data_IF_054923321226
#
_entry.id   IF_054923321226
#
_cell.length_a   1.000
_cell.length_b   1.000
_cell.length_c   1.000
_cell.angle_alpha   90.00
_cell.angle_beta   90.00
_cell.angle_gamma   90.00
#
_symmetry.space_group_name_H-M   'P 1'
#
loop_
_entity.id
_entity.type
_entity.pdbx_description
1 polymer ?
#
# COMPACT_ATOMS: atom_id res chain seq x y z
N UNK A 1 25.93 -11.97 -2.49
CA UNK A 1 24.93 -11.22 -3.40
C UNK A 1 23.98 -12.64 -3.73
N UNK A 2 22.83 -12.31 -3.28
CA UNK A 2 21.04 -12.64 -3.70
C UNK A 2 21.54 -13.47 -5.12
N UNK A 3 21.03 -14.34 -5.35
CA UNK A 3 20.94 -15.13 -6.63
C UNK A 3 20.24 -14.43 -7.64
N UNK A 4 18.92 -13.98 -6.88
CA UNK A 4 17.86 -13.15 -8.00
C UNK A 4 18.38 -11.81 -8.71
N UNK A 5 19.48 -11.07 -7.74
CA UNK A 5 20.25 -9.78 -8.72
C UNK A 5 21.58 -10.64 -9.57
N UNK A 6 21.60 -11.95 -9.78
CA UNK A 6 22.24 -12.54 -10.49
C UNK A 6 21.62 -12.21 -12.32
N UNK A 7 20.60 -12.25 -11.73
CA UNK A 7 19.53 -12.47 -13.03
C UNK A 7 19.63 -10.92 -13.26
N UNK A 8 19.87 -9.62 -12.64
CA UNK A 8 19.72 -8.21 -12.80
C UNK A 8 20.53 -7.78 -13.77
N UNK A 9 20.79 -7.58 -15.37
CA UNK A 9 21.96 -7.40 -15.86
C UNK A 9 22.80 -6.18 -15.25
N UNK A 10 23.84 -5.59 -15.75
CA UNK A 10 24.42 -4.76 -14.76
C UNK A 10 23.73 -3.26 -15.38
N UNK A 11 23.13 -2.82 -16.31
CA UNK A 11 22.19 -2.16 -16.60
C UNK A 11 21.08 -1.91 -15.57
N UNK A 12 20.03 -3.16 -15.43
CA UNK A 12 18.93 -3.28 -14.78
C UNK A 12 19.28 -2.61 -12.91
N UNK A 13 20.92 -2.80 -12.36
CA UNK A 13 21.30 -2.73 -11.51
C UNK A 13 21.94 -0.89 -11.24
N UNK A 14 21.80 -0.55 -12.76
CA UNK A 14 22.68 1.00 -12.61
C UNK A 14 21.11 2.21 -12.78
N UNK A 15 20.19 1.49 -13.43
CA UNK A 15 18.79 2.40 -13.62
C UNK A 15 18.43 2.36 -11.97
N UNK A 16 18.17 0.98 -11.40
CA UNK A 16 17.55 0.95 -9.87
C UNK A 16 18.00 1.88 -9.41
N UNK A 17 19.65 2.21 -9.05
CA UNK A 17 20.73 2.87 -8.42
C UNK A 17 20.69 4.10 -8.72
N UNK A 18 20.74 4.43 -9.98
CA UNK A 18 20.02 6.05 -10.08
C UNK A 18 19.01 5.99 -10.07
N UNK A 19 17.64 5.79 -10.14
CA UNK A 19 16.43 5.56 -9.60
C UNK A 19 16.09 6.39 -7.75
N UNK A 20 17.03 4.99 -7.43
CA UNK A 20 16.82 5.33 -5.74
C UNK A 20 18.05 6.88 -5.68
N UNK A 21 18.54 7.24 -6.11
CA UNK A 21 19.37 8.65 -5.62
C UNK A 21 18.72 9.59 -6.33
N UNK A 22 18.25 9.90 -7.47
CA UNK A 22 17.08 10.42 -7.81
C UNK A 22 16.12 11.15 -7.64
N UNK A 23 15.53 9.77 -7.63
CA UNK A 23 13.64 10.20 -7.93
C UNK A 23 13.46 10.32 -5.92
N UNK A 24 14.50 10.07 -5.00
CA UNK A 24 13.92 10.77 -3.75
C UNK A 24 14.27 12.37 -4.19
N UNK A 25 14.91 12.99 -4.06
CA UNK A 25 15.13 14.58 -4.75
C UNK A 25 14.12 15.02 -5.50
N UNK A 26 13.76 14.59 -6.62
CA UNK A 26 12.53 14.45 -7.74
C UNK A 26 11.20 14.86 -6.92
N UNK A 27 11.06 13.86 -6.12
CA UNK A 27 10.21 13.35 -6.09
C UNK A 27 9.45 14.27 -4.69
N UNK A 28 10.69 14.76 -3.50
CA UNK A 28 10.78 15.54 -1.93
C UNK A 28 10.39 16.61 -2.63
N UNK A 29 10.88 17.26 -3.46
CA UNK A 29 10.98 18.98 -4.10
C UNK A 29 9.15 18.99 -4.92
N UNK A 30 8.98 17.71 -5.68
CA UNK A 30 7.55 17.50 -5.96
C UNK A 30 6.38 17.65 -5.52
N UNK A 31 6.28 16.64 -4.22
CA UNK A 31 5.14 16.41 -3.23
C UNK A 31 5.76 16.99 -2.13
N UNK A 32 4.57 16.83 -1.17
CA UNK A 32 5.08 17.37 0.23
C UNK A 32 4.62 15.93 1.00
N UNK A 33 5.75 15.20 1.48
CA UNK A 33 6.05 13.78 2.22
C UNK A 33 6.01 14.19 3.46
N UNK A 34 4.92 13.30 4.01
CA UNK A 34 5.40 13.23 5.52
C UNK A 34 5.33 11.70 5.90
N UNK A 35 6.53 11.37 6.55
CA UNK A 35 6.82 9.64 6.56
C UNK A 35 6.29 9.29 8.43
N UNK A 36 5.88 8.45 8.57
CA UNK A 36 5.18 7.96 10.50
C UNK A 36 5.49 6.65 10.39
N UNK A 37 6.70 6.32 11.54
CA UNK A 37 6.54 4.99 12.05
C UNK A 37 7.98 4.88 11.21
N UNK A 38 8.47 5.15 10.49
CA UNK A 38 9.79 4.91 10.37
C UNK A 38 11.01 4.02 11.07
N UNK A 39 10.82 4.11 12.10
CA UNK A 39 11.53 3.12 13.19
C UNK A 39 10.92 1.46 13.09
N UNK A 40 9.89 1.43 13.02
CA UNK A 40 9.46 0.27 12.50
C UNK A 40 9.67 -0.50 11.44
N UNK A 41 10.98 -0.10 10.45
CA UNK A 41 11.47 -0.35 8.95
C UNK A 41 12.63 -0.53 9.43
N UNK A 42 13.69 0.76 10.49
CA UNK A 42 14.75 0.05 10.76
C UNK A 42 15.01 -0.85 11.42
N UNK A 43 14.19 -1.95 12.44
CA UNK A 43 14.49 -2.74 12.97
C UNK A 43 14.71 -3.81 12.00
N UNK A 44 14.79 -4.35 10.58
CA UNK A 44 14.67 -5.32 9.92
C UNK A 44 16.04 -5.05 9.27
N UNK A 45 17.25 -6.19 10.03
CA UNK A 45 18.06 -6.18 9.40
C UNK A 45 18.68 -5.73 8.12
N UNK A 46 19.48 -5.25 7.66
CA UNK A 46 20.08 -4.99 6.05
C UNK A 46 20.24 -6.41 4.83
N UNK A 47 19.69 -6.75 4.41
CA UNK A 47 19.79 -8.17 3.50
C UNK A 47 18.74 -9.33 3.62
N UNK A 48 18.31 -8.83 4.85
CA UNK A 48 16.98 -9.84 5.23
C UNK A 48 15.44 -9.90 4.37
N UNK A 49 14.73 -10.25 3.99
CA UNK A 49 13.11 -10.23 3.08
C UNK A 49 12.24 -9.74 4.56
N UNK A 50 11.95 -8.89 3.44
CA UNK A 50 10.62 -8.26 4.45
C UNK A 50 9.63 -7.73 3.22
N UNK A 51 8.29 -8.08 3.63
CA UNK A 51 7.12 -8.06 2.91
C UNK A 51 6.56 -6.77 3.59
N UNK A 52 6.19 -5.76 2.53
CA UNK A 52 5.65 -4.24 2.72
C UNK A 52 4.04 -4.46 2.21
N UNK A 53 3.50 -4.30 3.11
CA UNK A 53 1.90 -4.94 2.87
C UNK A 53 1.04 -3.20 2.67
N UNK A 54 0.14 -2.85 1.75
CA UNK A 54 0.04 -1.33 1.72
C UNK A 54 -1.26 -1.71 0.80
N UNK A 55 -2.39 -0.43 1.12
CA UNK A 55 -3.49 -0.16 0.09
C UNK A 55 -3.24 0.48 -0.84
N UNK A 56 -3.55 0.26 -2.10
CA UNK A 56 -3.45 0.80 -3.34
C UNK A 56 -4.90 1.32 -3.78
N UNK A 57 -4.53 2.57 -4.07
CA UNK A 57 -5.00 3.71 -4.76
C UNK A 57 -4.41 4.60 -5.97
N UNK A 58 -3.15 4.24 -6.26
CA UNK A 58 -2.57 4.88 -7.41
C UNK A 58 -1.66 4.50 -8.02
N UNK A 59 -1.33 4.51 -9.12
CA UNK A 59 0.23 4.22 -9.73
C UNK A 59 1.31 4.51 -9.50
N UNK A 60 1.15 5.92 -8.55
CA UNK A 60 2.30 6.24 -7.84
C UNK A 60 2.55 5.47 -6.75
N UNK A 61 1.76 4.39 -6.02
CA UNK A 61 1.64 3.90 -4.51
C UNK A 61 3.31 3.26 -4.72
N UNK A 62 3.55 2.55 -5.37
CA UNK A 62 4.97 1.87 -5.27
C UNK A 62 6.40 2.71 -5.84
N UNK A 63 6.03 3.55 -6.36
CA UNK A 63 7.25 4.60 -7.15
C UNK A 63 6.92 5.28 -5.75
N UNK A 64 6.17 6.23 -5.18
CA UNK A 64 6.04 6.83 -4.07
C UNK A 64 6.75 5.71 -2.71
N UNK A 65 6.44 4.87 -2.63
CA UNK A 65 6.98 4.17 -1.36
C UNK A 65 8.44 3.71 -1.49
N UNK A 66 8.97 3.11 -2.74
CA UNK A 66 10.28 3.11 -3.17
C UNK A 66 11.00 4.16 -2.51
N UNK A 67 10.71 5.60 -2.88
CA UNK A 67 10.97 6.92 -2.57
C UNK A 67 11.37 6.61 -1.17
N UNK A 68 10.43 6.40 -0.38
CA UNK A 68 10.33 6.64 1.08
C UNK A 68 11.52 5.81 1.72
N UNK A 69 11.75 4.85 0.82
CA UNK A 69 12.66 3.55 1.26
C UNK A 69 14.09 4.08 1.14
N UNK A 70 13.84 4.96 0.04
CA UNK A 70 15.92 5.76 -0.92
C UNK A 70 16.57 6.19 0.21
N UNK A 71 16.40 6.17 1.57
CA UNK A 71 16.96 6.46 2.91
C UNK A 71 18.31 5.97 2.68
N UNK A 72 19.43 6.84 3.76
CA UNK A 72 20.83 6.29 3.73
C UNK A 72 21.07 4.82 4.37
N UNK A 73 20.41 4.40 5.12
CA UNK A 73 19.88 2.99 5.83
C UNK A 73 19.47 2.12 5.24
N UNK A 74 18.89 2.54 4.08
CA UNK A 74 17.93 1.76 3.16
C UNK A 74 18.33 1.98 1.90
N UNK A 75 19.45 2.68 1.01
CA UNK A 75 19.55 2.38 0.16
C UNK A 75 20.60 1.29 -0.55
N UNK A 76 20.85 0.15 -0.23
CA UNK A 76 20.75 -1.33 -0.56
C UNK A 76 19.61 -2.33 -0.57
N UNK A 77 18.64 -1.73 -0.43
CA UNK A 77 17.88 -2.79 0.13
C UNK A 77 16.70 -2.49 -1.59
N UNK A 78 16.98 -3.88 -2.25
CA UNK A 78 15.87 -4.11 -3.84
C UNK A 78 14.92 -4.37 -3.69
N UNK A 79 13.37 -3.86 -4.04
CA UNK A 79 12.56 -3.85 -3.67
C UNK A 79 11.89 -4.62 -5.02
N UNK A 80 11.24 -5.76 -5.12
CA UNK A 80 10.63 -6.28 -6.55
C UNK A 80 8.66 -5.54 -5.82
N UNK A 81 8.22 -5.57 -6.58
CA UNK A 81 6.42 -5.14 -6.76
C UNK A 81 5.57 -5.91 -7.37
N UNK A 82 4.41 -6.36 -7.44
CA UNK A 82 3.50 -6.18 -8.64
C UNK A 82 2.93 -5.39 -9.35
N UNK A 83 3.07 -5.80 -10.64
CA UNK A 83 2.27 -4.80 -11.12
C UNK A 83 1.16 -5.54 -12.33
N UNK A 84 0.50 -4.68 -12.43
CA UNK A 84 -0.87 -5.51 -13.91
C UNK A 84 0.08 -5.65 -14.76
N UNK A 85 0.00 -7.11 -15.38
CA UNK A 85 0.78 -7.47 -16.46
C UNK A 85 -0.24 -7.81 -17.91
N UNK A 86 -1.02 -6.87 -17.90
CA UNK A 86 -2.12 -6.54 -19.17
C UNK A 86 -1.51 -5.18 -19.34
N UNK A 87 -1.52 -4.61 -18.48
CA UNK A 87 -0.63 -2.66 -18.17
C UNK A 87 0.83 -2.71 -18.64
N UNK A 88 1.16 -3.25 -18.28
CA UNK A 88 2.98 -3.52 -18.70
C UNK A 88 3.14 -4.32 -20.19
N UNK A 89 1.92 -5.19 -20.57
CA UNK A 89 2.43 -5.58 -22.33
C UNK A 89 1.95 -4.07 -22.98
N UNK A 90 0.72 -3.32 -22.55
CA UNK A 90 -0.08 -2.58 -23.76
C UNK A 90 0.82 -1.16 -23.40
N UNK A 91 1.45 -0.38 -22.00
CA UNK A 91 1.94 0.63 -22.25
C UNK A 91 3.52 0.41 -21.89
N UNK A 92 4.64 0.91 -22.77
CA UNK A 92 5.80 0.90 -22.68
C UNK A 92 6.13 1.71 -21.65
N UNK A 93 5.55 2.54 -21.15
CA UNK A 93 6.14 2.66 -19.67
C UNK A 93 5.44 2.02 -18.56
N UNK A 94 4.74 1.58 -18.49
CA UNK A 94 4.41 0.42 -17.54
C UNK A 94 5.42 -1.32 -17.93
N UNK A 95 5.87 -1.24 -19.00
CA UNK A 95 6.86 -2.26 -19.27
C UNK A 95 8.31 -1.94 -18.88
N UNK A 96 8.59 -0.30 -18.90
CA UNK A 96 9.60 0.40 -18.42
C UNK A 96 10.10 0.11 -16.72
N UNK A 97 9.26 0.14 -15.91
CA UNK A 97 8.92 -0.04 -14.27
C UNK A 97 9.62 -1.45 -13.73
N UNK A 98 9.66 -2.74 -15.33
CA UNK A 98 10.67 -3.61 -15.27
C UNK A 98 11.87 -3.72 -14.62
N UNK A 99 12.68 -2.69 -14.70
CA UNK A 99 13.67 -1.85 -14.63
C UNK A 99 13.79 -1.30 -12.97
N UNK A 100 12.94 -0.89 -12.29
CA UNK A 100 12.77 -0.76 -10.65
C UNK A 100 12.11 -1.57 -10.33
N UNK A 101 12.16 -3.23 -10.50
CA UNK A 101 11.58 -4.70 -9.71
C UNK A 101 10.75 -4.98 -9.93
N UNK A 102 9.75 -4.18 -10.93
CA UNK A 102 7.54 -4.22 -11.58
C UNK A 102 8.17 -6.13 -11.93
N UNK A 103 7.62 -6.87 -11.41
CA UNK A 103 7.24 -7.96 -12.24
C UNK A 103 5.66 -8.09 -12.51
N UNK A 104 5.32 -8.53 -13.99
CA UNK A 104 3.81 -8.83 -14.05
C UNK A 104 3.31 -10.03 -13.56
N UNK A 105 2.06 -9.34 -12.77
CA UNK A 105 0.73 -10.48 -12.73
C UNK A 105 -0.50 -10.22 -13.16
N UNK A 106 -0.76 -11.48 -13.58
CA UNK A 106 -1.86 -11.98 -14.38
C UNK A 106 -3.34 -12.64 -13.15
N UNK A 107 -4.22 -11.42 -13.18
CA UNK A 107 -5.29 -12.00 -11.69
C UNK A 107 -5.79 -13.80 -12.57
N UNK A 108 -5.80 -14.11 -13.87
CA UNK A 108 -6.43 -15.56 -14.06
C UNK A 108 -5.25 -16.69 -13.85
N UNK A 109 -4.11 -16.34 -14.09
CA UNK A 109 -2.95 -16.78 -13.51
C UNK A 109 -1.89 -16.52 -12.79
N UNK A 110 -2.44 -16.42 -10.95
CA UNK A 110 -1.14 -15.50 -10.10
C UNK A 110 0.34 -16.26 -9.96
N UNK A 111 0.00 -17.97 -10.55
CA UNK A 111 1.20 -18.35 -9.83
C UNK A 111 2.72 -17.97 -10.52
N UNK A 112 2.86 -17.97 -11.74
CA UNK A 112 4.20 -17.62 -11.87
C UNK A 112 5.02 -16.06 -11.00
N UNK A 113 3.53 -14.80 -10.97
CA UNK A 113 4.03 -13.91 -9.97
C UNK A 113 4.31 -14.53 -8.94
N UNK A 114 3.74 -15.04 -7.92
CA UNK A 114 4.19 -15.77 -6.50
C UNK A 114 5.48 -16.23 -6.31
N UNK A 115 5.72 -17.39 -7.68
CA UNK A 115 6.83 -18.17 -7.83
C UNK A 115 7.93 -17.19 -7.97
N UNK A 116 7.85 -15.61 -8.34
CA UNK A 116 8.81 -14.70 -8.38
C UNK A 116 9.28 -13.93 -7.12
N UNK A 117 7.69 -13.46 -6.62
CA UNK A 117 8.09 -12.73 -5.09
C UNK A 117 8.60 -13.53 -4.28
N UNK A 118 8.68 -15.22 -4.63
CA UNK A 118 9.00 -15.83 -3.48
C UNK A 118 10.72 -16.53 -3.85
N UNK A 119 10.82 -16.65 -5.14
CA UNK A 119 12.58 -16.36 -5.57
C UNK A 119 12.46 -15.01 -4.90
N UNK A 120 12.50 -13.81 -5.15
CA UNK A 120 12.93 -12.65 -4.70
C UNK A 120 13.17 -12.55 -3.14
N UNK A 121 12.12 -12.92 -2.17
CA UNK A 121 12.45 -12.53 -1.02
C UNK A 121 13.61 -13.70 -0.57
N UNK A 122 13.28 -14.89 -0.79
CA UNK A 122 14.62 -16.10 -0.81
C UNK A 122 15.83 -15.33 -1.05
N UNK A 123 16.10 -14.82 -2.33
CA UNK A 123 16.85 -13.71 -2.42
C UNK A 123 17.49 -12.18 -1.34
N UNK A 124 16.93 -12.39 -0.67
CA UNK A 124 16.53 -11.25 0.46
C UNK A 124 16.33 -9.83 0.08
N UNK A 125 15.56 -9.95 -1.06
CA UNK A 125 14.55 -8.32 -1.29
C UNK A 125 13.37 -8.38 -0.65
N UNK A 126 13.13 -7.00 -0.46
CA UNK A 126 12.15 -6.48 -0.25
C UNK A 126 10.70 -6.55 -1.21
N UNK A 127 9.58 -7.00 -0.83
CA UNK A 127 8.64 -7.00 -1.59
C UNK A 127 7.73 -6.06 -1.21
N UNK A 128 7.19 -5.07 -2.19
CA UNK A 128 5.99 -4.33 -1.75
C UNK A 128 4.75 -5.37 -2.78
N UNK A 129 3.60 -5.20 -1.50
CA UNK A 129 2.13 -5.91 -2.21
C UNK A 129 1.30 -5.22 -1.58
N UNK A 130 -0.12 -5.53 -2.74
CA UNK A 130 -1.46 -4.59 -2.43
C UNK A 130 -2.24 -5.85 -1.90
N UNK A 131 -2.49 -6.75 -0.51
CA UNK A 131 -3.72 -7.27 -0.36
C UNK A 131 -5.03 -7.00 -1.12
N UNK A 132 -5.38 -5.74 -1.08
CA UNK A 132 -6.72 -5.26 -1.94
C UNK A 132 -6.87 -6.11 -3.22
N UNK A 133 -5.90 -6.11 -3.85
CA UNK A 133 -5.57 -6.38 -5.45
C UNK A 133 -5.67 -4.99 -5.88
N UNK A 134 -6.57 -4.83 -7.09
CA UNK A 134 -6.75 -3.55 -8.12
C UNK A 134 -7.16 -2.50 -7.65
N UNK A 135 -6.86 -1.26 -8.16
CA UNK A 135 -6.41 0.09 -7.69
C UNK A 135 -8.21 0.07 -7.81
N UNK A 136 -9.11 0.08 -6.88
CA UNK A 136 -10.59 0.37 -7.42
C UNK A 136 -10.91 1.42 -6.43
N UNK A 137 -10.46 1.83 -5.08
CA UNK A 137 -10.80 2.89 -4.45
C UNK A 137 -10.34 4.29 -4.23
N UNK A 138 -10.89 5.01 -4.67
CA UNK A 138 -11.21 6.77 -5.20
C UNK A 138 -10.88 7.22 -4.23
N UNK A 139 -11.80 7.03 -3.16
CA UNK A 139 -11.94 8.17 -1.79
C UNK A 139 -11.05 7.28 -0.80
N UNK A 140 -10.81 7.78 0.39
CA UNK A 140 -10.90 7.13 1.72
C UNK A 140 -12.02 6.45 2.27
N UNK A 141 -12.72 6.83 1.77
CA UNK A 141 -13.91 5.75 2.57
C UNK A 141 -13.90 4.86 1.69
N UNK A 142 -14.40 4.55 0.44
CA UNK A 142 -14.07 3.54 -0.36
C UNK A 142 -13.09 2.51 -0.34
N UNK A 143 -11.53 3.18 0.44
CA UNK A 143 -10.56 2.27 1.01
C UNK A 143 -10.86 1.76 2.34
N UNK A 144 -11.45 2.48 2.86
CA UNK A 144 -11.81 2.11 4.78
C UNK A 144 -12.68 0.32 4.37
N UNK A 145 -13.78 1.04 2.91
CA UNK A 145 -14.91 -0.14 2.87
C UNK A 145 -13.99 -1.22 2.65
N UNK A 146 -13.41 -0.93 1.68
CA UNK A 146 -12.28 -2.27 0.89
C UNK A 146 -11.52 -3.06 1.62
N UNK A 147 -10.69 -2.24 2.93
CA UNK A 147 -10.40 -2.73 3.71
C UNK A 147 -10.61 -3.75 5.25
N UNK A 148 -12.43 -3.59 4.78
CA UNK A 148 -13.12 -4.49 5.71
C UNK A 148 -13.73 -5.57 4.96
N UNK A 149 -13.25 -5.74 3.76
CA UNK A 149 -13.50 -6.97 2.45
C UNK A 149 -12.56 -7.97 2.36
N UNK A 150 -12.47 -9.43 2.37
CA UNK A 150 -11.63 -9.78 2.48
C UNK A 150 -10.40 -9.71 1.37
N UNK A 151 -9.28 -9.60 1.62
CA UNK A 151 -7.76 -9.59 0.69
C UNK A 151 -7.58 -11.11 -0.04
N UNK A 152 -6.65 -10.29 -1.04
CA UNK A 152 -6.28 -12.01 -1.95
C UNK A 152 -5.30 -12.58 -1.19
N UNK A 153 -5.55 -13.96 -1.26
CA UNK A 153 -4.84 -14.79 -0.54
C UNK A 153 -3.38 -14.73 -0.53
N UNK A 154 -2.63 -13.73 -1.77
CA UNK A 154 -1.47 -14.56 -2.06
C UNK A 154 -0.08 -13.86 -1.38
N UNK A 155 -0.62 -12.88 -0.51
CA UNK A 155 0.88 -12.46 0.46
C UNK A 155 0.75 -13.98 1.69
N UNK A 156 -0.46 -14.10 2.35
CA UNK A 156 -0.80 -15.66 3.21
C UNK A 156 0.14 -16.27 2.44
N UNK A 157 0.10 -16.74 1.21
CA UNK A 157 0.23 -17.97 0.48
C UNK A 157 2.34 -18.10 0.14
N UNK A 158 2.74 -16.62 0.29
CA UNK A 158 4.06 -16.40 0.22
C UNK A 158 4.40 -16.54 2.02
N UNK A 159 3.84 -16.00 2.96
CA UNK A 159 4.16 -16.14 4.27
C UNK A 159 4.16 -17.70 4.55
N UNK A 160 3.41 -18.29 4.07
CA UNK A 160 3.47 -19.89 4.37
C UNK A 160 4.43 -20.94 3.46
N UNK A 161 4.66 -20.57 2.51
CA UNK A 161 5.77 -21.05 1.43
C UNK A 161 7.30 -20.47 2.37
N UNK A 162 7.45 -19.48 2.69
CA UNK A 162 8.65 -19.13 3.54
C UNK A 162 8.74 -19.74 5.14
N UNK A 163 7.42 -20.27 5.60
CA UNK A 163 7.53 -21.11 6.41
C UNK A 163 7.25 -20.10 7.94
N UNK A 164 6.47 -18.57 7.63
CA UNK A 164 6.16 -17.69 8.48
C UNK A 164 7.41 -17.05 8.96
N UNK A 165 8.17 -17.03 8.58
CA UNK A 165 9.86 -16.29 8.56
C UNK A 165 10.34 -14.86 8.28
N UNK A 166 8.90 -14.97 7.50
CA UNK A 166 9.43 -13.82 6.57
C UNK A 166 8.59 -12.66 7.54
N UNK A 167 8.89 -11.39 8.21
CA UNK A 167 8.63 -10.07 8.83
C UNK A 167 7.70 -9.82 7.58
N UNK A 168 6.33 -9.03 8.18
CA UNK A 168 5.76 -8.00 7.34
C UNK A 168 5.69 -6.65 7.77
N UNK A 169 5.15 -5.71 7.74
CA UNK A 169 5.24 -4.52 7.63
C UNK A 169 4.46 -3.99 7.21
N UNK A 170 2.50 -3.66 7.89
CA UNK A 170 1.75 -2.92 7.17
C UNK A 170 1.96 -1.68 6.97
N UNK A 171 1.27 -1.12 5.89
CA UNK A 171 2.01 0.71 5.28
C UNK A 171 0.25 1.16 5.08
N UNK A 172 0.07 2.53 5.65
CA UNK A 172 -0.73 3.07 5.12
C UNK A 172 -0.33 4.31 3.92
N UNK A 173 -1.28 4.31 2.85
CA UNK A 173 -0.39 5.37 2.18
C UNK A 173 -1.89 6.43 1.99
N UNK A 174 -1.91 7.59 2.27
CA UNK A 174 -2.69 8.65 1.96
C UNK A 174 -2.24 9.58 1.15
N UNK A 175 -2.95 10.59 0.35
CA UNK A 175 -2.62 11.71 -0.65
C UNK A 175 -2.04 10.73 -2.27
N UNK A 176 -2.02 9.74 -2.20
CA UNK A 176 -1.45 9.25 -3.62
C UNK A 176 -2.72 8.95 -4.39
N UNK A 177 -4.03 9.68 -4.28
CA UNK A 177 -4.80 8.99 -5.47
C UNK A 177 -5.37 10.40 -5.80
N UNK A 178 -5.22 11.41 -4.61
CA UNK A 178 -5.40 13.06 -4.96
C UNK A 178 -3.90 13.37 -5.63
N UNK A 179 -2.67 13.07 -5.50
CA UNK A 179 -1.59 13.29 -6.45
C UNK A 179 -1.71 12.41 -7.69
N UNK A 180 -1.89 11.82 -8.30
CA UNK A 180 -2.48 11.20 -9.44
C UNK A 180 -3.29 10.19 -9.40
N UNK A 181 -4.63 10.86 -9.82
CA UNK A 181 -5.91 10.32 -9.83
C UNK A 181 -6.12 9.53 -10.81
N UNK A 182 -7.17 8.54 -11.02
CA UNK A 182 -6.97 7.51 -12.34
C UNK A 182 -7.71 8.31 -13.50
N UNK A 183 -7.08 8.21 -14.53
CA UNK A 183 -7.35 8.39 -15.72
C UNK A 183 -6.52 9.77 -15.78
N UNK A 184 -5.75 10.50 -14.53
CA UNK A 184 -4.90 11.31 -15.00
C UNK A 184 -3.42 10.79 -15.49
N UNK A 185 -2.30 11.69 -15.95
CA UNK A 185 -1.42 11.29 -16.47
C UNK A 185 -0.07 12.24 -15.84
N UNK A 186 -0.57 13.72 -15.20
CA UNK A 186 0.30 14.57 -14.70
C UNK A 186 -0.01 14.94 -13.36
N UNK A 187 1.29 14.38 -12.57
CA UNK A 187 1.02 14.30 -11.18
C UNK A 187 0.68 15.68 -10.59
N UNK A 188 -0.29 16.05 -9.71
CA UNK A 188 -0.08 17.15 -8.77
C UNK A 188 0.56 17.75 -8.11
N UNK A 189 1.35 19.04 -8.37
CA UNK A 189 2.45 19.38 -7.88
C UNK A 189 1.82 20.04 -6.34
N UNK A 190 2.48 19.80 -5.09
CA UNK A 190 2.77 19.98 -4.58
C UNK A 190 1.29 19.09 -3.25
N UNK A 191 1.16 18.11 -4.27
CA UNK A 191 -0.06 17.03 -3.66
C UNK A 191 0.89 16.88 -2.05
N UNK A 192 0.29 16.71 -1.30
CA UNK A 192 0.25 16.17 0.75
C UNK A 192 0.38 14.48 0.57
N UNK A 193 1.14 13.84 0.88
CA UNK A 193 1.20 12.08 0.59
C UNK A 193 2.23 12.01 2.08
N UNK A 194 1.01 11.30 2.70
CA UNK A 194 1.55 10.63 4.08
C UNK A 194 1.49 8.85 4.30
N UNK A 195 2.67 8.50 4.23
CA UNK A 195 3.05 7.26 4.54
C UNK A 195 3.43 6.97 5.95
N UNK A 196 2.29 5.68 6.19
CA UNK A 196 2.41 5.46 7.51
C UNK A 196 3.03 4.01 7.89
N UNK A 197 3.72 3.58 8.63
CA UNK A 197 4.44 2.30 8.20
C UNK A 197 3.97 1.71 9.87
N UNK A 198 3.18 0.56 9.63
CA UNK A 198 2.78 -0.24 11.10
C UNK A 198 3.68 -0.91 11.88
N UNK A 199 3.78 -1.61 12.97
CA UNK A 199 4.70 -2.47 13.72
C UNK A 199 4.74 -3.49 12.81
N UNK A 200 6.07 -4.21 12.99
CA UNK A 200 6.51 -5.65 12.40
C UNK A 200 5.65 -6.56 12.81
N UNK A 201 4.95 -7.47 11.96
CA UNK A 201 4.36 -8.30 11.96
C UNK A 201 5.06 -9.72 11.65
N UNK A 202 4.87 -10.80 12.45
CA UNK A 202 5.70 -11.97 12.49
C UNK A 202 4.69 -13.25 12.63
N UNK A 203 4.55 -13.90 11.90
CA UNK A 203 3.96 -15.43 11.56
C UNK A 203 4.74 -16.49 11.84
N UNK A 204 5.33 -16.39 13.11
CA UNK A 204 6.46 -17.99 13.72
C UNK A 204 5.29 -18.91 14.19
N UNK A 205 4.27 -18.57 14.61
CA UNK A 205 2.86 -19.39 14.76
C UNK A 205 2.56 -20.41 13.75
N UNK A 206 2.67 -20.02 12.25
CA UNK A 206 2.90 -21.20 10.91
C UNK A 206 3.70 -21.66 10.73
N UNK A 207 4.44 -21.99 11.46
CA UNK A 207 5.91 -22.54 11.06
C UNK A 207 6.00 -23.99 11.10
N UNK A 208 6.52 -24.62 10.56
CA UNK A 208 5.99 -26.33 10.38
C UNK A 208 7.34 -26.81 9.80
N UNK A 209 7.65 -28.17 10.72
CA UNK A 209 9.43 -28.50 10.40
C UNK A 209 9.26 -28.85 9.00
N UNK A 210 8.31 -29.72 8.25
CA UNK A 210 8.63 -29.82 6.83
C UNK A 210 8.02 -29.47 5.72
N UNK A 211 7.26 -27.79 6.21
CA UNK A 211 7.39 -26.99 5.55
C UNK A 211 5.47 -26.97 5.18
N UNK A 212 4.64 -26.63 4.89
CA UNK A 212 3.47 -26.36 4.28
C UNK A 212 3.19 -27.12 3.29
N UNK A 213 2.12 -28.01 3.11
CA UNK A 213 1.70 -28.94 1.75
C UNK A 213 0.11 -27.64 1.56
N UNK A 214 -0.11 -27.31 0.08
CA UNK A 214 -0.86 -26.12 -0.26
C UNK A 214 -2.46 -27.56 -0.30
N UNK A 215 -2.81 -27.74 1.00
CA UNK A 215 -4.37 -28.21 1.00
C UNK A 215 -5.20 -27.17 1.94
N UNK A 216 -6.28 -27.56 2.05
CA UNK A 216 -7.48 -26.26 2.21
C UNK A 216 -6.82 -25.93 3.54
N UNK A 217 -6.15 -26.32 4.48
CA UNK A 217 -5.92 -25.94 5.89
C UNK A 217 -4.57 -24.53 5.26
N UNK A 218 -3.67 -25.15 4.07
CA UNK A 218 -3.07 -24.37 3.63
C UNK A 218 -3.39 -23.03 3.53
N UNK A 219 -4.78 -22.87 2.64
CA UNK A 219 -5.42 -21.66 2.06
C UNK A 219 -6.20 -21.26 3.07
N UNK A 220 -6.87 -21.92 4.42
CA UNK A 220 -7.31 -21.04 5.59
C UNK A 220 -6.06 -20.93 5.81
N UNK A 221 -5.19 -20.98 6.65
CA UNK A 221 -3.90 -20.45 7.26
C UNK A 221 -3.52 -18.88 6.60
N UNK A 222 -3.70 -19.08 4.78
CA UNK A 222 -3.38 -18.01 3.93
C UNK A 222 -4.17 -16.75 4.26
N UNK A 223 -5.45 -17.07 4.31
CA UNK A 223 -6.78 -16.42 4.66
C UNK A 223 -6.68 -15.40 6.04
N UNK A 224 -6.38 -16.19 6.50
CA UNK A 224 -6.67 -15.76 8.45
C UNK A 224 -5.35 -14.52 8.11
N UNK A 225 -3.92 -14.92 7.69
CA UNK A 225 -2.58 -14.45 7.62
C UNK A 225 -2.96 -12.71 6.88
N UNK A 226 -3.48 -12.66 5.80
CA UNK A 226 -3.95 -12.35 5.38
C UNK A 226 -4.78 -10.83 5.67
N UNK A 227 -6.27 -11.55 6.59
CA UNK A 227 -7.37 -11.06 7.36
C UNK A 227 -6.75 -10.17 8.39
N UNK A 228 -5.48 -10.86 9.30
CA UNK A 228 -4.70 -9.80 10.28
C UNK A 228 -4.15 -8.81 9.56
N UNK A 229 -3.19 -9.02 8.45
CA UNK A 229 -2.51 -7.96 7.63
C UNK A 229 -3.30 -6.73 7.25
N UNK A 230 -4.83 -7.13 6.77
CA UNK A 230 -5.24 -6.11 6.57
C UNK A 230 -6.51 -5.18 7.73
N UNK A 231 -6.35 -5.74 8.73
CA UNK A 231 -6.89 -5.45 9.96
C UNK A 231 -5.77 -4.22 10.67
N UNK A 232 -4.71 -4.67 10.23
CA UNK A 232 -3.37 -3.63 10.68
C UNK A 232 -3.36 -2.35 9.51
N UNK A 233 -3.87 -2.72 8.60
CA UNK A 233 -3.70 -1.82 7.16
C UNK A 233 -4.75 -0.97 8.07
N UNK A 234 -5.98 -0.83 7.65
CA UNK A 234 -7.41 -0.47 8.29
C UNK A 234 -7.10 0.18 9.56
N UNK A 235 -6.45 -0.20 10.50
CA UNK A 235 -6.01 0.73 11.68
C UNK A 235 -4.81 1.52 11.80
N UNK A 236 -4.12 1.53 10.96
CA UNK A 236 -3.47 2.70 10.23
C UNK A 236 -4.07 4.11 9.18
N UNK A 237 -5.18 4.00 8.88
CA UNK A 237 -6.03 4.32 8.23
C UNK A 237 -7.01 5.12 9.25
N UNK A 238 -7.61 4.11 10.43
CA UNK A 238 -8.47 4.57 11.58
C UNK A 238 -7.84 6.00 12.16
N UNK A 239 -6.24 5.58 12.39
CA UNK A 239 -5.39 6.32 13.32
C UNK A 239 -5.59 7.74 12.25
N UNK A 240 -5.14 7.30 10.92
CA UNK A 240 -4.57 8.53 10.47
C UNK A 240 -5.59 9.47 9.84
N UNK A 241 -6.94 8.74 9.70
CA UNK A 241 -7.80 9.92 9.46
C UNK A 241 -8.99 9.58 10.35
N UNK A 242 -8.53 9.66 11.54
CA UNK A 242 -9.52 9.75 12.97
C UNK A 242 -10.73 11.24 12.46
N UNK A 243 -10.29 11.94 12.19
CA UNK A 243 -11.04 13.12 12.42
C UNK A 243 -11.61 13.43 10.98
N UNK A 244 -11.43 13.06 10.03
CA UNK A 244 -12.53 12.65 8.75
C UNK A 244 -13.25 11.56 8.81
N UNK A 245 -12.93 10.40 9.70
CA UNK A 245 -13.73 9.38 10.20
C UNK A 245 -15.29 9.79 10.62
N UNK A 246 -14.75 10.33 12.11
CA UNK A 246 -15.43 11.40 12.68
C UNK A 246 -16.70 12.36 12.47
N UNK A 247 -15.93 12.74 11.32
CA UNK A 247 -16.67 14.01 10.83
C UNK A 247 -17.85 13.07 9.98
N UNK A 248 -17.40 12.28 9.13
CA UNK A 248 -18.45 11.21 8.21
C UNK A 248 -19.32 10.92 9.16
N UNK A 249 -19.40 10.37 10.12
CA UNK A 249 -20.11 9.88 11.32
C UNK A 249 -21.14 10.99 11.29
N UNK A 250 -20.68 12.29 12.14
CA UNK A 250 -21.02 13.15 12.28
C UNK A 250 -21.94 13.51 11.19
N UNK A 251 -21.60 13.49 9.79
CA UNK A 251 -22.68 13.83 9.03
C UNK A 251 -23.71 12.44 8.80
N UNK A 252 -23.08 11.41 8.83
CA UNK A 252 -23.84 10.31 8.78
C UNK A 252 -25.31 10.22 9.30
N UNK A 253 -25.13 10.42 10.68
CA UNK A 253 -25.96 11.04 12.02
C UNK A 253 -27.31 11.85 12.01
N UNK A 254 -26.35 12.87 11.14
CA UNK A 254 -27.43 14.14 10.95
C UNK A 254 -28.02 13.63 9.77
N UNK A 255 -27.46 12.96 9.02
CA UNK A 255 -28.67 12.83 7.44
C UNK A 255 -29.09 11.47 7.22
N UNK A 256 -28.82 10.34 8.19
CA UNK A 256 -29.13 8.91 7.56
C UNK A 256 -29.53 7.99 8.59
N UNK A 257 -30.63 7.56 8.34
CA UNK A 257 -30.68 5.95 9.34
C UNK A 257 -30.17 4.78 8.58
N UNK A 258 -29.02 4.27 8.82
CA UNK A 258 -27.87 3.43 8.47
C UNK A 258 -28.44 2.53 6.82
N UNK A 259 -29.58 2.14 6.57
CA UNK A 259 -29.83 1.69 5.56
C UNK A 259 -30.05 1.91 4.07
N UNK A 260 -29.82 3.13 3.88
CA UNK A 260 -29.65 3.54 2.83
C UNK A 260 -28.18 4.33 2.19
N UNK A 261 -27.23 3.68 2.17
CA UNK A 261 -26.11 4.02 1.53
C UNK A 261 -25.89 4.12 0.18
N UNK A 262 -27.33 4.49 -0.54
CA UNK A 262 -27.72 4.81 -1.95
C UNK A 262 -26.01 5.42 -2.88
N UNK A 263 -26.45 5.13 -4.51
CA UNK A 263 -25.34 5.98 -5.15
C UNK A 263 -25.23 7.05 -4.71
N UNK A 264 -26.10 8.02 -4.29
CA UNK A 264 -26.57 9.27 -4.88
C UNK A 264 -25.56 9.70 -3.18
N UNK A 265 -25.32 9.10 -2.19
CA UNK A 265 -24.78 8.87 -0.94
C UNK A 265 -23.62 9.23 -1.13
N UNK A 266 -22.72 8.15 -2.12
CA UNK A 266 -21.57 7.93 -2.40
C UNK A 266 -20.58 9.06 -3.28
N UNK A 267 -21.97 9.75 -4.21
CA UNK A 267 -21.63 10.81 -4.96
C UNK A 267 -21.58 11.63 -3.99
N UNK A 268 -22.19 12.50 -3.54
CA UNK A 268 -22.21 13.27 -2.48
C UNK A 268 -21.04 13.22 -1.72
N UNK A 269 -20.47 11.82 -0.76
CA UNK A 269 -19.42 11.85 -0.28
C UNK A 269 -18.33 12.12 -0.62
N UNK A 270 -18.29 11.71 -1.72
CA UNK A 270 -17.18 11.87 -2.91
C UNK A 270 -16.70 13.69 -2.85
N UNK A 271 -17.95 14.10 -3.57
CA UNK A 271 -18.32 15.75 -3.26
C UNK A 271 -17.20 16.70 -2.24
N UNK A 272 -17.85 15.86 -1.37
CA UNK A 272 -17.49 16.52 0.18
C UNK A 272 -15.96 15.97 0.48
N UNK A 273 -15.51 14.74 0.07
CA UNK A 273 -13.96 14.24 0.07
C UNK A 273 -13.44 15.36 -0.80
N UNK A 274 -13.62 15.53 -1.73
CA UNK A 274 -13.00 16.19 -2.64
C UNK A 274 -12.58 17.97 -2.00
N UNK A 275 -13.64 18.34 -1.39
CA UNK A 275 -13.63 19.28 -0.77
C UNK A 275 -12.77 19.80 0.19
N UNK A 276 -12.76 18.62 1.11
CA UNK A 276 -12.16 18.32 2.51
C UNK A 276 -10.63 17.68 2.26
N UNK A 277 -10.61 16.94 0.95
CA UNK A 277 -9.05 16.48 1.00
C UNK A 277 -7.72 17.54 1.08
N UNK A 278 -8.09 18.85 0.95
CA UNK A 278 -7.19 19.68 1.28
C UNK A 278 -6.84 20.31 2.45
N UNK A 279 -7.97 20.28 3.06
CA UNK A 279 -8.02 20.89 4.93
C UNK A 279 -6.91 20.18 5.66
N UNK A 280 -6.27 20.59 6.51
CA UNK A 280 -5.59 20.25 7.25
C UNK A 280 -6.30 19.43 8.23
N UNK A 281 -5.57 18.13 9.42
CA UNK A 281 -6.25 17.67 10.00
C UNK A 281 -6.61 18.32 11.30
N UNK A 282 -6.00 19.53 11.74
CA UNK A 282 -5.87 20.79 12.33
C UNK A 282 -7.11 21.37 12.58
N UNK A 283 -7.67 21.74 11.58
CA UNK A 283 -8.87 22.52 10.69
C UNK A 283 -10.17 21.48 11.41
N UNK A 284 -10.04 20.59 10.80
CA UNK A 284 -11.26 19.31 10.64
C UNK A 284 -11.31 18.79 12.63
N UNK A 285 -10.00 18.89 13.24
CA UNK A 285 -10.50 18.76 14.74
C UNK A 285 -10.83 20.36 15.27
N UNK A 286 -10.27 21.29 15.26
CA UNK A 286 -10.83 22.70 15.65
C UNK A 286 -12.54 22.86 15.33
N UNK A 287 -12.66 22.16 13.80
CA UNK A 287 -14.66 22.30 13.90
C UNK A 287 -15.29 21.24 14.74
N UNK A 288 -14.99 20.11 14.61
CA UNK A 288 -15.13 19.02 15.40
C UNK A 288 -15.22 19.13 16.89
N UNK A 289 -14.04 19.96 17.56
CA UNK A 289 -14.02 20.87 19.24
C UNK A 289 -14.87 21.63 19.05
N UNK A 290 -15.51 22.63 18.02
CA UNK A 290 -16.08 24.24 17.89
C UNK A 290 -17.50 23.66 18.48
N UNK A 291 -18.05 24.91 19.83
CA UNK A 291 -19.14 24.78 20.65
C UNK A 291 -20.03 25.25 19.25
N UNK A 292 -19.80 26.31 18.32
CA UNK A 292 -20.45 26.58 17.23
C UNK A 292 -21.01 25.67 15.74
N UNK A 293 -21.13 24.40 16.56
CA UNK A 293 -21.95 23.55 15.17
C UNK A 293 -23.16 24.27 13.99
N UNK A 294 -22.72 24.73 13.20
CA UNK A 294 -23.69 25.25 12.24
C UNK A 294 -23.95 24.28 11.28
N UNK A 295 -25.80 24.23 11.70
CA UNK A 295 -26.16 22.97 10.49
C UNK A 295 -25.59 23.07 9.52
N UNK A 296 -24.72 22.69 7.75
CA UNK A 296 -25.14 22.54 7.35
C UNK A 296 -26.27 21.64 6.60
N UNK A 297 -27.14 22.71 6.36
CA UNK A 297 -27.97 22.60 5.09
C UNK A 297 -27.21 22.34 3.92
N UNK A 298 -27.33 20.81 3.20
CA UNK A 298 -26.48 20.40 1.99
C UNK A 298 -28.00 20.39 0.67
#
# INVERSE_FOLDING_TARGET
MPRALKRWSFLHRAFYRLFLSAAPILLNNYFNFEYIGLEHVDVTPEGTPVIFCANHRSHLDSIIFGCALARPNWKRRYMAFMASGKAMKENPFFGFLHYFGAFPVFPENPEPALKYALLSLKSGLALYISPQGGRRARTTLEDYVRLHKEGRTGVGRLILRMNGSVPVIPVYIKGSAEALGAGKIVPKYKARVKIVFGKVMTFQQYSKEKGWIEDDKFYTASREIVNQIMCEIRALLQSTEQYFLKFLEYILDSVINLEMLTEVTIRRTRKIQRKLANVPDDQLKRYLESPKRKSYTI
#
